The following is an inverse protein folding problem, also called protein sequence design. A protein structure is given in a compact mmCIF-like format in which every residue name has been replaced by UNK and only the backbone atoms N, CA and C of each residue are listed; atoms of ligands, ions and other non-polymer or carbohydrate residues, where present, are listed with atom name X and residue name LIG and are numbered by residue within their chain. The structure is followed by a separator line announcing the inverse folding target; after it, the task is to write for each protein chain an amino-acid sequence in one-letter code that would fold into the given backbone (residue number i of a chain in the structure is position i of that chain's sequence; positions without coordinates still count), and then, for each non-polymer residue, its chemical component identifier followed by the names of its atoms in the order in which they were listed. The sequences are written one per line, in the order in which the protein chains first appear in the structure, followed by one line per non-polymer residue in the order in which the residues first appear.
data_IF_409563111514
#
_entry.id   IF_409563111514
#
_cell.length_a   1.000
_cell.length_b   1.000
_cell.length_c   1.000
_cell.angle_alpha   90.00
_cell.angle_beta   90.00
_cell.angle_gamma   90.00
#
_symmetry.space_group_name_H-M   'P 1'
#
loop_
_entity.id
_entity.type
_entity.pdbx_description
1 polymer ?
#
# COMPACT_ATOMS: atom_id res chain seq x y z
N UNK A 1 -19.01 5.21 -3.54
CA UNK A 1 -17.33 6.08 -2.92
C UNK A 1 -16.44 5.06 -2.45
N UNK A 2 -16.62 3.61 -1.78
CA UNK A 2 -15.42 2.55 -1.73
C UNK A 2 -14.96 1.87 -2.92
N UNK A 3 -15.99 1.72 -3.77
CA UNK A 3 -15.21 1.42 -5.27
C UNK A 3 -14.30 2.51 -6.26
N UNK A 4 -14.73 3.29 -5.86
CA UNK A 4 -14.36 4.47 -6.71
C UNK A 4 -13.01 4.53 -5.78
N UNK A 5 -12.41 4.52 -4.47
CA UNK A 5 -11.09 4.56 -3.73
C UNK A 5 -10.45 3.42 -4.01
N UNK A 6 -10.92 2.47 -3.81
CA UNK A 6 -10.39 1.17 -4.63
C UNK A 6 -9.71 1.45 -5.96
N UNK A 7 -10.58 1.93 -7.10
CA UNK A 7 -10.12 2.07 -8.51
C UNK A 7 -8.92 3.25 -8.21
N UNK A 8 -8.64 4.23 -7.41
CA UNK A 8 -8.11 5.27 -7.62
C UNK A 8 -6.76 4.43 -6.83
N UNK A 9 -6.97 3.79 -5.88
CA UNK A 9 -5.47 2.82 -5.65
C UNK A 9 -4.96 2.60 -5.76
N UNK A 10 -5.49 1.09 -6.88
CA UNK A 10 -5.41 0.36 -7.51
C UNK A 10 -4.67 0.99 -8.86
N UNK A 11 -4.92 2.32 -9.47
CA UNK A 11 -4.62 2.98 -10.32
C UNK A 11 -3.07 3.57 -10.21
N UNK A 12 -3.38 4.68 -8.68
CA UNK A 12 -2.24 5.21 -7.80
C UNK A 12 -0.77 3.99 -8.03
N UNK A 13 -0.89 2.68 -7.51
CA UNK A 13 -0.15 1.83 -7.32
C UNK A 13 0.50 1.44 -8.64
N UNK A 14 -0.48 1.16 -9.09
CA UNK A 14 0.29 0.87 -11.15
C UNK A 14 0.61 1.55 -11.46
N UNK A 15 0.84 2.99 -11.05
CA UNK A 15 1.51 4.04 -11.81
C UNK A 15 2.99 4.31 -11.22
N UNK A 16 2.94 4.38 -9.67
CA UNK A 16 3.80 3.72 -8.80
C UNK A 16 4.92 2.85 -9.15
N UNK A 17 4.69 1.83 -9.37
CA UNK A 17 5.24 0.42 -9.53
C UNK A 17 5.32 0.44 -11.15
N UNK A 18 5.29 1.07 -12.08
CA UNK A 18 5.12 1.42 -13.43
C UNK A 18 6.93 2.30 -13.64
N UNK A 19 6.31 3.44 -12.51
CA UNK A 19 7.26 4.63 -12.95
C UNK A 19 8.54 3.86 -12.12
N UNK A 20 8.57 2.60 -11.28
CA UNK A 20 9.62 2.29 -10.43
C UNK A 20 10.51 0.75 -10.88
N UNK A 21 9.81 0.49 -11.48
CA UNK A 21 9.87 -0.81 -12.10
C UNK A 21 9.58 -1.14 -13.65
N UNK A 22 8.99 -0.08 -14.16
CA UNK A 22 8.74 -0.07 -15.47
C UNK A 22 7.84 -1.40 -16.20
N UNK A 23 7.66 -2.26 -14.98
CA UNK A 23 6.43 -3.52 -15.67
C UNK A 23 5.42 -3.70 -14.47
N UNK A 24 4.27 -3.60 -14.54
CA UNK A 24 3.34 -4.31 -13.61
C UNK A 24 2.43 -5.50 -13.93
N UNK A 25 1.86 -6.22 -12.96
CA UNK A 25 0.90 -7.07 -13.07
C UNK A 25 -0.27 -7.03 -12.60
N UNK A 26 -1.43 -7.05 -13.51
CA UNK A 26 -2.96 -6.69 -13.20
C UNK A 26 -3.18 -6.72 -11.69
N UNK A 27 -2.42 -8.42 -11.02
CA UNK A 27 -2.77 -8.28 -9.68
C UNK A 27 -2.33 -7.29 -8.46
N UNK A 28 -1.74 -7.05 -9.25
CA UNK A 28 -1.02 -5.35 -8.40
C UNK A 28 -1.98 -4.20 -8.44
N UNK A 29 -2.75 -4.36 -9.06
CA UNK A 29 -3.69 -3.57 -8.97
C UNK A 29 -5.21 -3.64 -7.78
N UNK A 30 -5.24 -5.19 -7.71
CA UNK A 30 -5.93 -5.44 -6.51
C UNK A 30 -5.52 -5.25 -5.56
N UNK A 31 -3.96 -5.34 -5.02
CA UNK A 31 -3.27 -5.55 -3.97
C UNK A 31 -3.47 -3.82 -3.43
N UNK A 32 -2.95 -3.00 -4.33
CA UNK A 32 -3.09 -1.77 -4.30
C UNK A 32 -4.28 -1.27 -3.70
N UNK A 33 -5.15 -1.50 -4.77
CA UNK A 33 -6.74 -0.72 -4.62
C UNK A 33 -7.20 -1.71 -3.16
N UNK A 34 -6.81 -2.47 -2.53
CA UNK A 34 -7.39 -3.81 -1.22
C UNK A 34 -6.01 -2.44 0.01
N UNK A 35 -4.93 -2.35 -0.31
CA UNK A 35 -4.28 -1.45 0.44
C UNK A 35 -5.16 -0.15 0.73
N UNK A 36 -5.22 0.64 -0.25
CA UNK A 36 -5.96 2.14 0.09
C UNK A 36 -7.19 1.94 0.70
N UNK A 37 -7.79 1.26 0.10
CA UNK A 37 -9.65 1.28 0.90
C UNK A 37 -8.60 1.11 2.30
N UNK A 38 -7.82 0.35 2.72
CA UNK A 38 -7.66 -0.08 4.09
C UNK A 38 -6.89 0.99 5.67
N UNK A 39 -6.04 1.48 4.44
CA UNK A 39 -5.63 3.11 4.90
C UNK A 39 -6.46 3.82 4.93
N UNK A 40 -7.49 4.43 3.68
CA UNK A 40 -8.72 5.18 4.01
C UNK A 40 -9.47 5.11 5.48
N UNK A 41 -9.87 3.79 5.41
CA UNK A 41 -10.93 3.62 7.19
C UNK A 41 -9.53 3.61 7.98
N UNK A 42 -8.06 3.23 7.81
CA UNK A 42 -7.91 2.93 9.34
C UNK A 42 -8.01 4.45 9.57
N UNK A 43 -7.31 5.74 8.43
CA UNK A 43 -6.79 6.55 8.73
C UNK A 43 -8.20 7.74 9.10
N UNK A 44 -9.54 7.54 8.53
CA UNK A 44 -10.99 8.32 9.34
C UNK A 44 -11.17 7.70 10.49
N UNK A 45 -10.97 6.16 10.80
CA UNK A 45 -11.42 5.73 12.37
C UNK A 45 -10.02 6.67 13.26
N UNK A 46 -8.70 6.59 12.95
CA UNK A 46 -7.86 7.76 13.93
C UNK A 46 -8.75 8.84 13.95
N UNK A 47 -9.33 9.29 13.19
CA UNK A 47 -9.36 11.01 13.41
C UNK A 47 -7.83 12.02 12.78
N UNK A 48 -8.38 13.13 12.97
CA UNK A 48 -7.28 14.06 12.40
C UNK A 48 -6.09 14.52 13.34
N UNK A 49 -5.06 14.75 12.86
CA UNK A 49 -3.95 15.36 13.37
C UNK A 49 -2.40 14.39 13.68
N UNK A 50 -3.38 12.90 14.30
CA UNK A 50 -1.95 11.68 14.13
C UNK A 50 -1.33 11.67 12.81
N UNK A 51 -0.53 12.30 12.57
CA UNK A 51 0.41 12.07 11.15
C UNK A 51 1.53 11.00 11.27
N UNK A 52 1.66 11.07 12.22
CA UNK A 52 3.27 9.50 12.56
C UNK A 52 2.63 8.83 13.11
N UNK A 53 1.69 8.49 13.62
CA UNK A 53 0.72 7.49 13.73
C UNK A 53 0.45 7.33 12.84
N UNK A 54 -0.34 7.48 11.88
CA UNK A 54 -0.79 6.88 10.48
C UNK A 54 0.02 6.77 9.71
N UNK A 55 1.15 7.23 9.73
CA UNK A 55 2.18 6.88 8.60
C UNK A 55 3.35 5.27 9.23
N UNK A 56 3.06 5.11 10.16
CA UNK A 56 3.83 4.26 10.76
C UNK A 56 2.57 2.66 10.97
N UNK A 57 1.00 2.90 10.69
CA UNK A 57 0.22 2.51 11.09
C UNK A 57 0.28 1.99 9.29
N UNK A 58 0.12 2.73 8.33
CA UNK A 58 0.31 2.81 7.27
C UNK A 58 1.51 1.99 6.25
N UNK A 59 1.89 2.26 6.85
CA UNK A 59 3.57 1.65 6.60
C UNK A 59 3.18 0.07 7.30
N UNK A 60 2.75 -0.39 7.57
CA UNK A 60 2.78 -1.87 8.62
C UNK A 60 1.24 -2.44 7.63
N UNK A 61 0.29 -1.39 7.50
CA UNK A 61 -0.69 -2.61 6.87
C UNK A 61 -0.86 -2.97 5.18
N UNK A 62 -0.02 -1.58 4.54
CA UNK A 62 0.60 -1.93 3.55
C UNK A 62 1.49 -2.77 3.33
N UNK A 63 2.47 -2.92 3.79
CA UNK A 63 3.37 -4.16 3.92
C UNK A 63 3.26 -5.82 4.34
N UNK A 64 1.92 -5.39 5.23
CA UNK A 64 1.02 -6.65 5.08
C UNK A 64 0.23 -7.06 4.20
N UNK A 65 -0.20 -6.30 3.54
CA UNK A 65 -1.62 -6.80 2.42
C UNK A 65 -0.19 -7.00 0.70
N UNK A 66 0.77 -6.80 0.92
CA UNK A 66 1.66 -7.12 0.01
C UNK A 66 2.33 -8.19 0.34
N UNK A 67 2.81 -8.54 1.74
CA UNK A 67 3.11 -9.76 1.86
C UNK A 67 2.02 -10.65 1.59
N UNK A 68 0.47 -10.41 2.42
CA UNK A 68 -0.38 -11.36 1.53
C UNK A 68 -0.42 -11.81 0.48
N UNK A 69 -0.68 -10.58 -0.46
CA UNK A 69 -0.54 -10.80 -1.54
C UNK A 69 1.10 -11.39 -2.59
N UNK A 70 1.72 -11.14 -1.83
CA UNK A 70 2.82 -11.99 -2.51
C UNK A 70 3.13 -13.58 -1.98
N UNK A 71 2.40 -13.92 -0.68
CA UNK A 71 2.44 -15.57 -0.73
C UNK A 71 0.97 -15.87 -1.61
N UNK A 72 0.33 -15.26 -1.89
CA UNK A 72 -0.66 -15.81 -2.99
C UNK A 72 -0.38 -16.09 -4.34
N UNK A 73 0.56 -14.66 -4.92
CA UNK A 73 0.83 -14.28 -6.32
C UNK A 73 2.43 -15.42 -6.51
N UNK A 74 3.56 -15.06 -5.94
CA UNK A 74 4.58 -15.12 -5.40
C UNK A 74 4.30 -16.95 -5.49
N UNK A 75 4.44 -17.36 -4.11
CA UNK A 75 4.37 -18.66 -3.64
C UNK A 75 3.26 -19.48 -3.70
N UNK A 76 1.93 -18.96 -3.94
CA UNK A 76 0.78 -20.31 -3.92
C UNK A 76 0.67 -20.27 -5.33
N UNK A 77 0.79 -19.57 -6.64
CA UNK A 77 0.40 -19.12 -7.99
C UNK A 77 1.26 -19.12 -8.65
N UNK A 78 2.71 -19.40 -8.34
CA UNK A 78 4.21 -19.35 -8.88
C UNK A 78 4.32 -18.37 -10.11
N UNK A 79 3.67 -17.24 -9.67
CA UNK A 79 3.61 -16.16 -11.06
C UNK A 79 5.14 -15.40 -10.98
N UNK A 80 5.78 -15.07 -10.02
CA UNK A 80 7.00 -14.23 -9.40
C UNK A 80 7.19 -12.67 -10.14
N UNK A 81 5.71 -12.28 -9.65
CA UNK A 81 5.36 -11.10 -9.99
C UNK A 81 6.24 -10.25 -9.50
N UNK A 82 7.16 -10.07 -8.47
CA UNK A 82 7.87 -9.56 -7.83
C UNK A 82 9.05 -10.49 -7.15
N UNK A 83 10.27 -10.05 -7.04
CA UNK A 83 11.38 -10.79 -6.01
C UNK A 83 12.28 -9.73 -5.33
N UNK A 84 12.42 -9.76 -3.97
CA UNK A 84 12.85 -8.75 -3.18
C UNK A 84 14.33 -9.73 -2.12
N UNK A 85 13.82 -10.84 -2.64
CA UNK A 85 14.95 -11.55 -2.24
C UNK A 85 16.37 -11.33 -1.93
N UNK A 86 16.82 -10.26 -3.09
CA UNK A 86 18.05 -9.70 -2.49
C UNK A 86 18.58 -8.42 -2.18
N UNK A 87 17.47 -8.21 -1.96
CA UNK A 87 17.36 -7.05 -0.65
C UNK A 87 18.03 -6.97 0.56
N UNK A 88 18.01 -6.09 1.35
CA UNK A 88 18.57 -6.58 2.63
C UNK A 88 17.14 -6.30 3.47
N UNK A 89 17.54 -7.22 4.70
CA UNK A 89 16.24 -7.11 6.07
C UNK A 89 14.76 -7.55 4.74
N UNK A 90 14.66 -8.27 4.22
CA UNK A 90 13.55 -8.77 3.02
C UNK A 90 13.15 -9.93 3.74
N UNK A 91 11.76 -10.40 3.81
CA UNK A 91 10.77 -11.18 4.45
C UNK A 91 10.61 -12.07 3.11
N UNK A 92 11.27 -13.05 2.81
CA UNK A 92 11.02 -14.48 1.90
C UNK A 92 11.16 -14.11 0.27
N UNK A 93 11.56 -12.66 0.49
CA UNK A 93 11.82 -12.13 -0.73
C UNK A 93 10.32 -11.11 -1.71
N UNK A 94 9.39 -11.38 -0.67
CA UNK A 94 7.96 -10.84 -0.92
C UNK A 94 8.11 -9.26 -0.19
N UNK A 95 8.39 -9.13 1.28
CA UNK A 95 8.56 -7.38 1.39
C UNK A 95 9.82 -7.38 1.56
N UNK A 96 10.21 -6.10 2.31
CA UNK A 96 11.44 -5.55 2.84
C UNK A 96 11.58 -4.33 3.07
N UNK A 97 12.25 -4.68 4.29
CA UNK A 97 12.53 -2.98 5.03
C UNK A 97 12.55 -1.66 4.13
N UNK A 98 13.34 -1.65 3.50
CA UNK A 98 13.13 -0.33 2.27
C UNK A 98 12.26 -0.14 1.85
N UNK A 99 11.04 -0.77 1.34
CA UNK A 99 10.06 -0.40 0.75
C UNK A 99 9.16 -0.26 2.05
N UNK A 100 8.48 -0.78 3.12
CA UNK A 100 8.42 -0.11 4.16
C UNK A 100 8.44 0.60 4.71
N UNK A 101 9.74 1.19 4.59
CA UNK A 101 10.04 2.79 5.03
C UNK A 101 9.55 3.96 3.92
N UNK A 102 9.37 3.19 2.42
CA UNK A 102 9.12 3.62 1.94
C UNK A 102 7.39 4.02 1.58
N UNK A 103 6.63 3.16 1.97
CA UNK A 103 5.05 3.32 2.20
C UNK A 103 5.03 4.04 3.66
N UNK A 104 5.84 4.23 4.80
CA UNK A 104 5.93 5.66 6.12
C UNK A 104 5.84 6.35 5.22
N UNK A 105 6.67 7.10 4.78
CA UNK A 105 6.70 8.14 3.63
C UNK A 105 5.59 8.51 2.79
N UNK A 106 5.33 7.83 1.89
CA UNK A 106 3.55 7.82 1.17
C UNK A 106 2.53 8.04 2.04
N UNK A 107 2.50 7.43 3.24
CA UNK A 107 1.35 7.36 4.14
C UNK A 107 1.37 8.72 4.48
N UNK A 108 2.36 9.66 4.79
CA UNK A 108 2.31 11.09 5.02
C UNK A 108 1.21 11.66 4.32
N UNK A 109 1.42 11.96 2.83
CA UNK A 109 0.75 13.00 2.25
C UNK A 109 -0.98 12.20 1.82
N UNK A 110 -1.19 10.66 1.86
CA UNK A 110 -2.22 9.65 2.21
C UNK A 110 -2.98 10.20 3.21
N UNK A 111 -2.63 10.91 4.79
CA UNK A 111 -2.87 10.76 5.70
C UNK A 111 -3.27 12.50 6.00
N UNK A 112 -2.93 13.63 5.24
CA UNK A 112 -3.51 14.99 5.10
C UNK A 112 -4.63 15.02 4.01
N UNK A 113 -4.29 13.95 3.16
CA UNK A 113 -5.50 14.00 2.27
C UNK A 113 -6.86 13.54 3.06
N UNK A 114 -6.54 12.49 3.68
CA UNK A 114 -7.61 11.90 4.40
C UNK A 114 -8.40 12.67 5.41
N UNK A 115 -7.37 13.38 6.07
CA UNK A 115 -8.39 14.19 6.75
C UNK A 115 -9.09 15.35 6.29
N UNK A 116 -8.39 15.65 5.08
CA UNK A 116 -8.84 17.02 4.50
C UNK A 116 -10.32 16.50 4.07
N UNK A 117 -10.63 15.04 3.79
CA UNK A 117 -11.79 14.50 3.22
C UNK A 117 -12.57 14.25 4.46
N UNK A 118 -12.70 13.89 4.95
CA UNK A 118 -12.83 13.52 6.44
C UNK A 118 -13.63 15.25 7.11
N UNK A 119 -13.30 16.26 6.91
CA UNK A 119 -13.54 17.00 7.19
C UNK A 119 -15.13 17.71 6.49
N UNK A 120 -14.50 17.84 5.18
CA UNK A 120 -15.35 17.82 3.77
C UNK A 120 -17.10 16.94 3.71
N UNK A 121 -16.83 15.66 4.86
CA UNK A 121 -17.56 14.90 4.68
C UNK A 121 -18.36 15.09 6.08
N UNK A 122 -18.19 15.25 6.99
CA UNK A 122 -18.54 15.80 8.54
C UNK A 122 -19.08 16.60 8.42
#
# INVERSE_FOLDING_TARGET
MYFGLFLAGGIAYLVLELLWRRRTHWSMTIIGGAAFLLLYHVFTAIGSGFIVLKALLGSLLITSVEFIGGAIVNVALKWNVWDYSSRRYNLYGQICLEYSLLWALLSVPVAYAADAVSKYLS
#
